data_IF_466922635973
#
_entry.id   IF_466922635973
#
_cell.length_a   1.000
_cell.length_b   1.000
_cell.length_c   1.000
_cell.angle_alpha   90.00
_cell.angle_beta   90.00
_cell.angle_gamma   90.00
#
_symmetry.space_group_name_H-M   'P 1'
#
loop_
_entity.id
_entity.type
_entity.pdbx_description
1 polymer ?
#
# COMPACT_ATOMS: atom_id res chain seq x y z
N UNK A 1 -19.65 72.51 -29.71
CA UNK A 1 -18.87 71.15 -30.13
C UNK A 1 -19.26 70.06 -29.91
N UNK A 2 -19.50 69.23 -30.16
CA UNK A 2 -20.53 67.92 -29.69
C UNK A 2 -19.20 67.16 -29.89
N UNK A 3 -19.01 66.39 -28.37
CA UNK A 3 -18.13 65.37 -28.17
C UNK A 3 -18.32 64.14 -28.33
N UNK A 4 -18.22 63.12 -29.93
CA UNK A 4 -18.79 62.12 -29.91
C UNK A 4 -18.16 60.80 -28.66
N UNK A 5 -18.90 60.63 -28.30
CA UNK A 5 -18.40 59.48 -27.44
C UNK A 5 -18.76 58.11 -28.09
N UNK A 6 -17.36 57.34 -28.77
CA UNK A 6 -17.85 55.87 -29.47
C UNK A 6 -17.61 54.92 -27.83
N UNK A 7 -18.72 54.22 -27.88
CA UNK A 7 -18.95 53.40 -27.02
C UNK A 7 -18.15 51.44 -27.60
N UNK A 8 -17.03 51.19 -27.07
CA UNK A 8 -16.40 50.13 -27.74
C UNK A 8 -17.01 49.17 -27.22
N UNK A 9 -17.79 47.74 -27.96
CA UNK A 9 -18.49 47.12 -26.95
C UNK A 9 -17.27 45.65 -27.44
N UNK A 10 -16.84 45.29 -26.29
CA UNK A 10 -15.66 43.91 -26.09
C UNK A 10 -16.93 43.12 -26.13
N UNK A 11 -17.31 42.28 -26.99
CA UNK A 11 -18.23 40.78 -27.08
C UNK A 11 -16.78 40.00 -26.06
N UNK A 12 -16.78 39.66 -25.07
CA UNK A 12 -16.14 38.08 -24.64
C UNK A 12 -17.09 37.43 -25.03
N UNK A 13 -15.95 36.14 -25.89
CA UNK A 13 -15.93 35.18 -26.73
C UNK A 13 -15.90 34.42 -25.38
N UNK A 14 -16.57 33.69 -24.71
CA UNK A 14 -16.34 32.76 -23.56
C UNK A 14 -16.31 31.12 -24.29
N UNK A 15 -14.96 30.99 -25.05
CA UNK A 15 -14.77 29.88 -25.95
C UNK A 15 -14.74 28.61 -24.89
N UNK A 16 -15.81 27.97 -24.29
CA UNK A 16 -16.06 26.71 -23.77
C UNK A 16 -15.03 25.74 -24.19
N UNK A 17 -13.45 25.63 -23.98
CA UNK A 17 -12.84 24.36 -23.54
C UNK A 17 -13.75 23.48 -23.69
N UNK A 18 -14.05 22.61 -24.55
CA UNK A 18 -14.54 21.22 -24.23
C UNK A 18 -12.96 20.29 -24.05
N UNK A 19 -12.67 19.93 -23.02
CA UNK A 19 -11.54 19.06 -22.74
C UNK A 19 -12.12 17.49 -22.83
N UNK A 20 -11.80 17.21 -24.06
CA UNK A 20 -12.23 15.95 -24.13
C UNK A 20 -11.87 14.82 -23.55
N UNK A 21 -12.11 14.33 -22.27
CA UNK A 21 -12.10 13.57 -21.33
C UNK A 21 -11.79 12.76 -21.79
N UNK A 22 -10.31 12.07 -21.71
CA UNK A 22 -9.37 10.47 -22.47
C UNK A 22 -9.37 9.33 -20.96
N UNK A 23 -9.63 8.73 -21.17
CA UNK A 23 -8.82 7.25 -20.27
C UNK A 23 -7.30 7.33 -20.54
N UNK A 24 -6.79 7.02 -19.36
CA UNK A 24 -5.32 7.32 -18.73
C UNK A 24 -4.79 5.40 -18.47
N UNK A 25 -4.42 4.79 -19.34
CA UNK A 25 -4.02 3.46 -18.75
C UNK A 25 -2.66 4.01 -17.87
N UNK A 26 -2.03 3.50 -16.46
CA UNK A 26 -0.77 3.41 -16.19
C UNK A 26 -0.46 2.08 -16.12
N UNK A 27 0.84 2.19 -16.68
CA UNK A 27 1.29 0.49 -16.47
C UNK A 27 2.49 0.33 -15.42
N UNK A 28 2.60 -0.79 -14.81
CA UNK A 28 3.00 -0.96 -13.90
C UNK A 28 4.46 -0.35 -13.33
N UNK A 29 5.24 -0.03 -14.36
CA UNK A 29 6.61 0.68 -15.16
C UNK A 29 6.37 2.17 -14.46
N UNK A 30 4.86 2.67 -14.18
CA UNK A 30 4.83 3.59 -13.81
C UNK A 30 4.28 4.87 -15.19
N UNK A 31 4.83 3.65 -16.49
CA UNK A 31 4.34 4.70 -17.90
C UNK A 31 3.10 4.75 -18.25
N UNK A 32 2.46 6.01 -18.55
CA UNK A 32 1.16 6.20 -19.10
C UNK A 32 1.34 6.59 -20.39
N UNK A 33 -0.05 6.00 -20.45
CA UNK A 33 -0.67 6.11 -21.88
C UNK A 33 -2.24 6.56 -21.94
N UNK A 34 -2.18 7.91 -22.78
CA UNK A 34 -3.68 8.56 -23.15
C UNK A 34 -4.36 7.64 -23.98
N UNK A 35 -5.44 7.34 -23.77
CA UNK A 35 -6.03 6.14 -24.92
C UNK A 35 -7.87 6.49 -24.61
N UNK A 36 -7.96 5.41 -25.66
CA UNK A 36 -9.90 5.40 -25.10
C UNK A 36 -9.36 3.61 -25.09
N UNK A 37 -10.16 3.03 -23.78
CA UNK A 37 -10.31 1.55 -23.61
C UNK A 37 -11.49 1.03 -24.38
N UNK A 38 -11.62 0.25 -24.87
CA UNK A 38 -12.52 -0.44 -26.14
C UNK A 38 -12.76 -1.31 -25.26
N UNK A 39 -12.26 -2.72 -24.59
CA UNK A 39 -12.63 -3.77 -24.13
C UNK A 39 -11.43 -4.42 -22.68
N UNK A 40 -11.95 -4.70 -21.92
CA UNK A 40 -11.28 -5.40 -20.66
C UNK A 40 -11.56 -6.67 -20.66
N UNK A 41 -10.62 -7.62 -20.26
CA UNK A 41 -11.04 -8.86 -20.22
C UNK A 41 -9.77 -9.33 -18.87
N UNK A 42 -10.38 -10.35 -18.32
CA UNK A 42 -9.13 -10.93 -17.10
C UNK A 42 -7.86 -11.21 -17.23
N UNK A 43 -7.48 -11.09 -19.00
CA UNK A 43 -5.99 -11.38 -19.50
C UNK A 43 -5.38 -10.34 -19.65
N UNK A 44 -6.01 -9.10 -20.93
CA UNK A 44 -5.64 -8.12 -21.03
C UNK A 44 -6.58 -6.73 -21.54
N UNK A 45 -6.18 -5.96 -21.49
CA UNK A 45 -6.79 -4.29 -22.25
C UNK A 45 -6.62 -4.21 -23.53
N UNK A 46 -8.08 -3.82 -23.89
CA UNK A 46 -7.92 -3.31 -25.36
C UNK A 46 -8.07 -2.15 -25.75
N UNK A 47 -7.22 -0.88 -26.81
CA UNK A 47 -7.88 0.30 -26.28
C UNK A 47 -6.65 1.02 -27.46
N UNK A 48 -7.26 1.87 -28.08
CA UNK A 48 -6.84 2.86 -29.28
C UNK A 48 -6.20 4.25 -28.43
N UNK A 49 -5.37 4.23 -29.16
CA UNK A 49 -4.27 5.82 -28.61
C UNK A 49 -5.37 6.99 -28.64
N UNK A 50 -5.13 8.09 -28.05
CA UNK A 50 -6.25 9.02 -27.69
C UNK A 50 -5.18 10.00 -29.32
N UNK A 51 -3.81 9.66 -29.24
CA UNK A 51 -3.44 10.60 -30.31
C UNK A 51 -3.84 10.08 -31.76
N UNK A 52 -4.44 8.90 -31.85
CA UNK A 52 -4.83 8.23 -32.88
C UNK A 52 -5.88 6.98 -32.95
N UNK A 53 -7.11 7.91 -32.84
CA UNK A 53 -8.24 7.48 -32.31
C UNK A 53 -8.83 6.50 -33.54
N UNK A 54 -8.83 6.70 -34.89
CA UNK A 54 -8.82 5.97 -35.78
C UNK A 54 -7.49 4.81 -36.33
N UNK A 55 -6.68 5.05 -35.14
CA UNK A 55 -5.61 3.86 -35.81
C UNK A 55 -5.73 2.03 -35.04
N UNK A 56 -4.69 1.49 -35.55
CA UNK A 56 -5.07 0.22 -34.54
C UNK A 56 -5.16 -0.01 -33.29
N UNK A 57 -6.38 -1.23 -33.16
CA UNK A 57 -6.55 -1.32 -31.16
C UNK A 57 -5.12 -2.18 -31.20
N UNK A 58 -4.69 -1.51 -29.78
CA UNK A 58 -3.68 -1.80 -29.14
C UNK A 58 -4.12 -2.91 -28.11
N UNK A 59 -2.87 -3.70 -27.61
CA UNK A 59 -3.53 -4.96 -26.54
C UNK A 59 -2.37 -4.69 -25.53
N UNK A 60 -2.51 -4.53 -24.11
CA UNK A 60 -2.13 -4.87 -23.12
C UNK A 60 -2.57 -5.71 -22.02
N UNK A 61 -1.73 -6.64 -21.74
CA UNK A 61 -1.45 -7.81 -20.53
C UNK A 61 -2.04 -7.05 -19.28
N UNK A 62 -3.20 -7.64 -18.64
CA UNK A 62 -3.55 -7.35 -17.13
C UNK A 62 -2.20 -6.97 -16.37
N UNK A 63 -1.15 -7.85 -16.55
CA UNK A 63 -0.01 -7.98 -15.10
C UNK A 63 1.14 -6.76 -15.85
N UNK A 64 0.92 -5.87 -17.19
CA UNK A 64 1.52 -5.10 -17.61
C UNK A 64 1.07 -3.12 -17.06
N UNK A 65 -0.05 -3.71 -16.49
CA UNK A 65 -1.18 -2.13 -16.43
C UNK A 65 -1.22 -2.27 -14.96
N UNK A 66 -0.81 -1.21 -14.00
CA UNK A 66 -1.44 -0.75 -12.70
C UNK A 66 -2.75 -0.74 -12.00
N UNK A 67 -3.09 0.55 -13.18
CA UNK A 67 -4.29 1.32 -13.23
C UNK A 67 -4.85 1.72 -14.24
N UNK A 68 -6.25 1.84 -14.73
CA UNK A 68 -6.90 2.66 -15.55
C UNK A 68 -7.56 3.84 -15.01
N UNK A 69 -7.59 4.93 -15.56
CA UNK A 69 -8.24 5.61 -14.92
C UNK A 69 -9.13 6.44 -16.00
N UNK A 70 -10.50 6.39 -15.83
CA UNK A 70 -11.28 6.85 -16.88
C UNK A 70 -11.84 8.04 -17.00
N UNK A 71 -11.90 8.60 -18.50
CA UNK A 71 -12.49 9.73 -18.33
C UNK A 71 -13.39 10.29 -17.41
N UNK A 72 -14.35 9.25 -17.10
CA UNK A 72 -15.57 9.67 -16.49
C UNK A 72 -15.05 9.76 -14.47
N UNK A 73 -13.87 10.02 -14.39
CA UNK A 73 -12.91 10.00 -13.19
C UNK A 73 -12.93 8.47 -12.17
N UNK A 74 -14.03 7.37 -12.53
CA UNK A 74 -13.37 6.18 -12.16
C UNK A 74 -12.28 5.31 -12.19
N UNK A 75 -11.87 4.58 -11.32
CA UNK A 75 -10.40 3.73 -11.61
C UNK A 75 -10.82 2.36 -11.35
N UNK A 76 -10.09 1.60 -12.73
CA UNK A 76 -10.02 0.62 -12.11
C UNK A 76 -8.51 -0.07 -11.96
N UNK A 77 -8.03 -1.20 -11.09
CA UNK A 77 -6.55 -1.53 -10.73
C UNK A 77 -6.89 -2.72 -10.76
N UNK A 78 -5.42 -3.45 -11.21
CA UNK A 78 -5.25 -4.08 -11.70
C UNK A 78 -3.80 -4.92 -11.01
N UNK A 79 -4.25 -5.82 -10.43
CA UNK A 79 -3.31 -6.57 -9.24
C UNK A 79 -2.71 -7.73 -10.38
N UNK A 80 -1.05 -7.24 -10.40
CA UNK A 80 -0.14 -8.25 -10.76
C UNK A 80 -0.17 -9.75 -10.06
N UNK A 81 -1.26 -10.79 -10.61
CA UNK A 81 -1.66 -11.95 -9.79
C UNK A 81 -0.15 -12.22 -10.27
N UNK A 82 0.75 -13.05 -9.03
CA UNK A 82 2.33 -13.53 -9.27
C UNK A 82 2.42 -14.71 -9.94
N UNK A 83 3.17 -14.51 -11.16
CA UNK A 83 3.37 -15.60 -12.07
C UNK A 83 3.69 -16.80 -11.14
N UNK A 84 3.61 -17.98 -11.24
CA UNK A 84 4.10 -19.12 -10.62
C UNK A 84 4.62 -19.46 -12.24
N UNK A 85 5.87 -19.72 -12.15
CA UNK A 85 6.64 -20.67 -13.21
C UNK A 85 6.09 -21.74 -13.06
N UNK A 86 5.12 -22.26 -13.88
CA UNK A 86 5.29 -23.98 -14.41
C UNK A 86 6.62 -24.77 -14.80
N UNK A 87 6.83 -25.56 -13.74
CA UNK A 87 7.91 -26.22 -14.36
C UNK A 87 7.58 -27.36 -14.81
N UNK A 88 7.54 -27.73 -16.17
CA UNK A 88 6.41 -29.61 -16.43
C UNK A 88 7.83 -30.75 -16.27
N UNK A 89 7.12 -31.37 -15.72
CA UNK A 89 7.53 -32.79 -14.75
C UNK A 89 6.48 -33.85 -15.48
N UNK A 90 6.58 -34.34 -16.32
CA UNK A 90 6.08 -35.52 -16.19
C UNK A 90 7.15 -36.49 -16.34
N UNK A 91 7.03 -38.16 -16.08
CA UNK A 91 6.08 -39.13 -16.61
C UNK A 91 5.57 -39.77 -15.77
N UNK A 92 4.46 -40.36 -16.41
CA UNK A 92 3.90 -41.79 -16.53
C UNK A 92 3.82 -42.79 -14.90
N UNK A 93 2.73 -42.71 -14.46
CA UNK A 93 1.82 -44.27 -14.77
C UNK A 93 2.26 -45.71 -14.00
N UNK A 94 1.11 -46.32 -13.42
CA UNK A 94 -0.03 -46.88 -13.58
C UNK A 94 -1.54 -46.90 -12.69
N UNK A 95 -2.79 -47.31 -13.08
CA UNK A 95 -3.64 -47.18 -12.75
C UNK A 95 -4.03 -48.29 -11.30
N UNK A 96 -4.46 -47.99 -10.58
CA UNK A 96 -5.66 -49.41 -10.09
C UNK A 96 -6.96 -48.41 -9.33
N UNK A 97 -7.84 -48.91 -10.09
CA UNK A 97 -9.64 -48.78 -9.78
C UNK A 97 -9.66 -49.71 -9.18
N UNK A 98 -11.05 -49.91 -8.51
CA UNK A 98 -11.82 -49.22 -7.83
C UNK A 98 -12.76 -49.31 -6.16
N UNK A 99 -12.50 -48.74 -5.63
CA UNK A 99 -13.44 -49.22 -4.09
C UNK A 99 -14.65 -48.06 -4.10
N UNK A 100 -16.07 -48.55 -4.16
CA UNK A 100 -17.51 -48.10 -4.28
C UNK A 100 -17.02 -47.61 -2.44
N UNK A 101 -17.81 -46.50 -1.99
CA UNK A 101 -18.90 -46.58 -0.65
C UNK A 101 -19.39 -45.08 -0.94
N UNK A 102 -20.91 -45.15 -0.79
CA UNK A 102 -21.84 -44.77 -0.26
C UNK A 102 -22.19 -43.42 -0.22
N UNK A 103 -23.27 -42.96 -0.67
CA UNK A 103 -23.76 -41.58 -0.42
C UNK A 103 -24.08 -41.17 0.92
N UNK A 104 -23.52 -39.74 1.11
CA UNK A 104 -24.33 -38.73 2.39
C UNK A 104 -24.93 -37.64 1.94
N UNK A 105 -26.35 -37.65 2.81
CA UNK A 105 -27.24 -36.85 2.25
C UNK A 105 -27.06 -35.21 1.76
N UNK A 106 -27.91 -34.42 0.93
CA UNK A 106 -28.27 -32.95 0.75
C UNK A 106 -28.35 -32.55 2.03
N UNK A 107 -27.38 -31.15 2.45
CA UNK A 107 -27.83 -30.40 3.29
C UNK A 107 -28.47 -29.16 2.46
N UNK A 108 -29.82 -29.15 3.47
CA UNK A 108 -30.68 -27.87 2.82
C UNK A 108 -30.05 -26.38 2.23
N UNK A 109 -30.41 -26.09 1.10
CA UNK A 109 -30.42 -24.78 0.69
C UNK A 109 -31.12 -23.94 2.15
N UNK A 110 -30.28 -22.97 2.76
CA UNK A 110 -31.10 -21.90 3.59
C UNK A 110 -31.65 -20.72 2.37
N UNK A 111 -32.69 -20.52 2.50
CA UNK A 111 -33.51 -19.05 1.79
C UNK A 111 -32.75 -18.11 1.63
N UNK A 112 -32.74 -17.45 0.56
CA UNK A 112 -31.94 -16.40 0.62
C UNK A 112 -33.05 -15.37 0.79
N UNK A 113 -32.34 -14.35 2.22
CA UNK A 113 -32.91 -13.42 2.38
C UNK A 113 -32.98 -12.54 1.67
N UNK A 114 -33.45 -12.17 0.79
CA UNK A 114 -34.56 -10.77 0.23
C UNK A 114 -33.52 -9.38 0.84
N UNK A 115 -32.71 -8.76 0.57
CA UNK A 115 -32.66 -7.41 1.28
C UNK A 115 -33.95 -6.93 1.56
N UNK A 116 -34.33 -6.56 2.69
CA UNK A 116 -35.49 -5.51 2.80
C UNK A 116 -35.05 -4.07 3.13
N UNK A 117 -35.72 -3.15 2.32
CA UNK A 117 -35.82 -1.70 2.42
C UNK A 117 -34.28 -1.02 2.88
N UNK A 118 -33.41 -0.81 1.60
CA UNK A 118 -33.32 0.98 1.57
C UNK A 118 -32.56 1.49 2.92
N UNK A 119 -31.45 1.05 3.68
CA UNK A 119 -30.63 1.12 4.24
C UNK A 119 -29.42 1.49 3.38
N UNK A 120 -29.34 3.16 3.01
CA UNK A 120 -27.70 3.30 2.58
C UNK A 120 -26.95 3.56 3.41
N UNK A 121 -26.29 1.73 3.88
CA UNK A 121 -25.16 1.88 4.48
C UNK A 121 -23.85 3.08 4.15
N UNK A 122 -23.37 4.31 4.98
CA UNK A 122 -22.94 5.25 4.64
C UNK A 122 -21.43 4.28 4.98
N UNK A 123 -20.49 4.18 4.21
CA UNK A 123 -19.34 3.06 4.62
C UNK A 123 -18.33 4.39 4.63
N UNK A 124 -17.52 4.41 5.85
CA UNK A 124 -16.64 5.16 6.57
C UNK A 124 -15.54 5.32 5.41
N UNK A 125 -14.86 6.44 4.62
CA UNK A 125 -13.63 6.68 4.30
C UNK A 125 -12.92 7.38 4.81
N UNK A 126 -12.17 7.28 4.69
CA UNK A 126 -10.38 7.76 5.27
C UNK A 126 -9.94 8.50 5.19
N UNK A 127 -8.89 9.54 5.86
CA UNK A 127 -8.29 10.14 5.06
C UNK A 127 -7.09 10.00 5.48
N UNK A 128 -5.12 9.55 4.72
CA UNK A 128 -4.31 10.04 5.51
C UNK A 128 -3.91 11.72 6.46
N UNK A 129 -3.41 11.43 7.75
CA UNK A 129 -3.40 12.06 8.85
C UNK A 129 -4.60 11.69 9.69
N UNK A 130 -5.91 11.29 9.20
CA UNK A 130 -6.69 10.96 10.65
C UNK A 130 -6.66 10.60 11.38
N UNK A 131 -7.24 10.48 12.67
CA UNK A 131 -7.28 9.83 13.95
C UNK A 131 -8.05 8.16 13.70
N UNK A 132 -7.40 7.52 13.48
CA UNK A 132 -8.06 6.19 13.78
C UNK A 132 -8.81 5.55 15.40
N UNK A 133 -9.83 5.05 15.76
CA UNK A 133 -9.96 4.74 16.89
C UNK A 133 -11.08 3.56 17.01
N UNK A 134 -10.79 2.47 16.29
CA UNK A 134 -12.02 1.31 16.21
C UNK A 134 -11.79 -0.18 16.21
N UNK A 135 -12.17 -1.03 17.11
CA UNK A 135 -11.60 -2.05 17.51
C UNK A 135 -10.23 -2.67 18.37
N UNK A 136 -10.61 -1.21 19.25
CA UNK A 136 -9.37 -1.34 20.52
C UNK A 136 -7.85 -0.90 19.74
N UNK A 137 -7.70 -0.67 18.34
CA UNK A 137 -7.19 -0.26 17.28
C UNK A 137 -7.21 1.17 17.73
N UNK A 138 -5.79 1.81 18.43
CA UNK A 138 -5.62 3.15 17.83
C UNK A 138 -4.48 4.12 17.31
N UNK A 139 -4.37 4.74 16.05
CA UNK A 139 -3.37 4.93 15.65
C UNK A 139 -3.60 6.33 14.46
N UNK A 140 -3.05 6.28 13.65
CA UNK A 140 -2.94 7.67 12.83
C UNK A 140 -2.80 7.08 11.15
N UNK A 141 -4.13 7.17 10.48
CA UNK A 141 -3.99 6.69 9.34
C UNK A 141 -2.88 6.91 8.35
N UNK A 142 -1.70 6.20 8.00
CA UNK A 142 -0.59 6.24 7.51
C UNK A 142 -0.48 5.93 5.62
N UNK A 143 -1.47 5.07 5.32
CA UNK A 143 -1.35 4.19 4.09
C UNK A 143 -2.99 3.84 4.11
N UNK A 144 -3.63 3.89 2.67
CA UNK A 144 -4.87 3.99 2.16
C UNK A 144 -4.66 3.13 1.07
N UNK A 145 -5.83 2.19 0.78
CA UNK A 145 -6.23 1.15 0.53
C UNK A 145 -7.34 2.51 -1.37
N UNK A 146 -7.42 2.01 -2.25
CA UNK A 146 -7.99 2.65 -3.21
C UNK A 146 -9.48 3.03 -2.43
N UNK A 147 -10.20 2.20 -2.17
CA UNK A 147 -11.60 2.25 -1.76
C UNK A 147 -11.60 3.13 -0.31
N UNK A 148 -10.76 3.61 0.18
CA UNK A 148 -10.27 4.50 1.24
C UNK A 148 -10.34 4.02 2.70
N UNK A 149 -11.33 2.57 2.51
CA UNK A 149 -11.94 2.20 3.63
C UNK A 149 -11.04 1.16 4.26
N UNK A 150 -9.85 0.94 3.77
CA UNK A 150 -8.80 -0.16 4.39
C UNK A 150 -7.42 0.85 4.34
N UNK A 151 -6.56 0.30 5.18
CA UNK A 151 -5.01 0.87 5.09
C UNK A 151 -4.17 0.07 5.99
N UNK A 152 -3.19 1.17 6.55
CA UNK A 152 -2.58 1.30 7.77
C UNK A 152 -2.72 2.50 8.75
N UNK A 153 -2.69 2.01 10.28
CA UNK A 153 -2.59 3.06 11.27
C UNK A 153 -0.66 3.00 11.47
N UNK A 154 -0.43 3.94 11.78
CA UNK A 154 0.58 4.08 12.28
C UNK A 154 0.49 3.96 14.15
N UNK A 155 1.04 3.51 14.91
CA UNK A 155 1.18 3.17 16.47
C UNK A 155 1.29 5.19 17.16
N UNK A 156 0.38 5.48 17.99
CA UNK A 156 0.55 6.80 18.67
C UNK A 156 2.03 7.15 19.31
N UNK A 157 3.15 6.28 19.97
CA UNK A 157 4.41 6.51 20.44
C UNK A 157 5.04 5.61 19.61
N UNK A 158 6.03 5.94 19.77
CA UNK A 158 8.01 5.91 19.25
C UNK A 158 8.88 5.34 20.63
N UNK A 159 9.63 4.62 19.84
CA UNK A 159 11.09 4.27 21.04
C UNK A 159 12.38 4.09 19.97
N UNK A 160 13.29 4.31 20.65
CA UNK A 160 14.89 4.01 20.06
C UNK A 160 15.02 2.28 20.47
N UNK A 161 15.03 1.67 19.54
CA UNK A 161 15.62 0.34 19.97
C UNK A 161 16.31 -0.30 18.86
N UNK A 162 17.00 -1.54 19.56
CA UNK A 162 18.31 -2.19 18.22
C UNK A 162 16.92 -2.77 17.56
N UNK A 163 17.30 -2.77 16.47
CA UNK A 163 16.44 -4.16 15.48
C UNK A 163 16.56 -5.38 16.06
N UNK A 164 18.02 -6.17 15.95
CA UNK A 164 17.99 -7.47 17.00
C UNK A 164 19.67 -7.08 17.97
N UNK A 165 19.71 -7.94 19.19
CA UNK A 165 20.71 -7.87 19.84
C UNK A 165 22.10 -8.33 19.42
N UNK A 166 21.90 -9.05 17.97
CA UNK A 166 22.96 -9.86 17.31
C UNK A 166 24.20 -9.41 17.38
N UNK A 167 25.43 -9.20 17.81
CA UNK A 167 26.83 -8.83 17.26
C UNK A 167 27.80 -9.79 17.09
N UNK A 168 28.70 -8.84 16.63
CA UNK A 168 30.36 -9.93 16.23
C UNK A 168 30.68 -10.35 17.42
N UNK A 169 31.11 -12.06 17.15
CA UNK A 169 31.02 -12.80 15.92
C UNK A 169 29.79 -13.66 15.65
N UNK A 170 28.55 -13.22 16.53
CA UNK A 170 27.49 -13.52 16.01
C UNK A 170 26.23 -12.95 15.67
N UNK A 171 26.45 -12.33 14.66
CA UNK A 171 25.48 -11.84 13.11
C UNK A 171 25.10 -13.02 12.61
N UNK A 172 23.33 -12.76 12.23
CA UNK A 172 22.78 -13.59 11.56
C UNK A 172 22.21 -13.35 10.63
N UNK A 173 21.74 -13.79 9.79
CA UNK A 173 20.74 -13.92 8.45
C UNK A 173 19.55 -14.07 9.28
N UNK A 174 18.35 -13.40 9.31
CA UNK A 174 17.14 -13.91 9.83
C UNK A 174 15.81 -14.56 8.81
N UNK A 175 16.19 -13.90 7.55
CA UNK A 175 14.96 -14.41 6.41
C UNK A 175 14.41 -13.24 5.93
N UNK A 176 14.05 -12.33 7.40
CA UNK A 176 13.19 -11.17 6.91
C UNK A 176 13.07 -10.56 5.36
N UNK A 177 13.11 -10.85 4.53
CA UNK A 177 13.75 -10.09 2.89
C UNK A 177 12.17 -9.39 2.26
N UNK A 178 11.00 -10.11 3.33
CA UNK A 178 9.61 -9.22 2.44
C UNK A 178 9.92 -8.11 2.85
N UNK A 179 9.30 -7.14 1.49
CA UNK A 179 9.83 -5.96 1.46
C UNK A 179 8.44 -5.46 1.47
N UNK A 180 6.95 -5.52 0.95
CA UNK A 180 6.32 -4.49 0.78
C UNK A 180 5.40 -4.87 1.85
N UNK A 181 5.46 -6.19 2.63
CA UNK A 181 4.64 -6.59 3.92
C UNK A 181 5.32 -6.65 5.28
N UNK A 182 5.57 -5.99 6.64
CA UNK A 182 6.31 -6.23 7.03
C UNK A 182 5.51 -7.06 8.18
N UNK A 183 4.17 -7.94 8.09
CA UNK A 183 3.74 -8.74 8.90
C UNK A 183 4.41 -10.16 8.64
N UNK A 184 4.48 -10.61 7.23
CA UNK A 184 4.86 -11.71 6.79
C UNK A 184 6.77 -11.52 7.52
N UNK A 185 7.06 -10.40 7.68
CA UNK A 185 8.36 -10.40 8.69
C UNK A 185 8.33 -10.75 9.89
N UNK A 186 7.23 -10.65 10.56
CA UNK A 186 7.06 -10.69 11.76
C UNK A 186 6.95 -11.83 11.97
N UNK A 187 5.94 -12.94 11.08
CA UNK A 187 6.38 -14.54 11.18
C UNK A 187 7.38 -15.39 10.95
N UNK A 188 8.16 -14.54 9.79
CA UNK A 188 9.44 -14.67 9.94
C UNK A 188 10.26 -15.09 11.15
N UNK A 189 10.32 -13.11 12.04
CA UNK A 189 10.92 -13.64 12.81
C UNK A 189 10.58 -14.62 13.74
N UNK A 190 9.02 -14.47 14.64
CA UNK A 190 8.58 -16.24 15.03
C UNK A 190 8.76 -17.55 15.03
N UNK A 191 8.91 -17.71 13.77
CA UNK A 191 9.60 -19.07 13.23
C UNK A 191 11.17 -19.16 13.42
N UNK A 192 12.37 -17.98 13.20
CA UNK A 192 13.76 -17.87 13.14
C UNK A 192 13.56 -18.41 14.94
N UNK A 193 13.13 -17.92 15.58
CA UNK A 193 12.85 -18.04 17.21
C UNK A 193 12.64 -19.16 17.54
N UNK A 194 11.80 -19.87 17.24
CA UNK A 194 11.43 -21.17 17.22
C UNK A 194 12.51 -21.84 16.83
N UNK A 195 12.64 -22.15 15.60
CA UNK A 195 13.94 -22.81 15.11
C UNK A 195 15.11 -22.82 16.31
N UNK A 196 15.48 -21.93 16.81
CA UNK A 196 16.76 -21.47 16.82
C UNK A 196 17.00 -21.62 18.69
N UNK A 197 16.05 -21.76 19.20
CA UNK A 197 15.46 -21.90 20.57
C UNK A 197 15.90 -20.21 21.50
N UNK A 198 15.99 -19.42 20.58
CA UNK A 198 15.51 -17.78 21.03
C UNK A 198 14.29 -17.42 21.94
N UNK A 199 14.22 -16.22 21.64
CA UNK A 199 13.66 -15.42 22.29
C UNK A 199 12.84 -14.15 21.79
N UNK A 200 12.04 -13.40 21.72
CA UNK A 200 11.17 -11.89 21.61
C UNK A 200 12.44 -11.03 21.84
N UNK A 201 13.24 -11.14 23.01
CA UNK A 201 14.11 -10.50 23.79
C UNK A 201 15.45 -10.32 23.04
N UNK A 202 15.96 -10.82 22.28
CA UNK A 202 16.65 -10.79 20.60
C UNK A 202 16.12 -10.11 19.83
N UNK A 203 15.21 -9.73 19.97
CA UNK A 203 14.42 -8.71 18.66
C UNK A 203 14.12 -7.96 19.35
N UNK A 204 14.26 -6.59 19.51
CA UNK A 204 13.82 -5.73 20.74
C UNK A 204 12.53 -4.46 19.36
N UNK A 205 12.88 -4.27 18.41
CA UNK A 205 11.82 -3.99 17.71
C UNK A 205 10.54 -4.36 17.55
N UNK A 206 11.15 -5.74 17.12
CA UNK A 206 9.59 -6.68 16.90
C UNK A 206 8.87 -6.76 18.49
N UNK A 207 9.73 -7.73 18.97
CA UNK A 207 9.16 -7.35 20.15
C UNK A 207 8.16 -6.01 20.99
N UNK A 208 8.93 -5.49 20.56
CA UNK A 208 7.52 -3.89 20.90
C UNK A 208 6.65 -3.76 20.27
N UNK A 209 6.49 -4.25 18.97
CA UNK A 209 5.41 -3.76 18.24
C UNK A 209 4.16 -4.82 18.36
N UNK A 210 5.02 -5.97 18.86
CA UNK A 210 3.74 -7.20 19.04
C UNK A 210 3.15 -6.65 20.14
N UNK A 211 4.00 -6.48 21.44
CA UNK A 211 3.04 -6.01 22.73
C UNK A 211 2.52 -5.21 22.82
N UNK A 212 1.97 -4.48 21.63
CA UNK A 212 0.68 -3.50 21.58
C UNK A 212 -0.27 -4.26 21.08
N UNK A 213 -0.09 -5.47 20.93
CA UNK A 213 -1.70 -6.35 20.75
C UNK A 213 -1.33 -7.24 19.28
N UNK A 214 -2.40 -7.72 18.82
CA UNK A 214 -2.46 -8.68 18.11
C UNK A 214 -2.77 -7.74 16.58
N UNK A 215 -2.10 -8.08 15.44
CA UNK A 215 -1.93 -7.26 14.08
C UNK A 215 -1.01 -6.30 14.17
N UNK A 216 -0.28 -5.81 15.53
CA UNK A 216 0.31 -4.65 15.55
C UNK A 216 2.17 -5.58 14.80
N UNK A 217 2.37 -4.18 13.68
CA UNK A 217 3.96 -5.06 13.67
C UNK A 217 5.24 -4.00 13.03
N UNK A 218 6.49 -4.36 12.73
CA UNK A 218 7.45 -3.61 12.37
C UNK A 218 7.37 -3.48 10.72
N UNK A 219 6.95 -2.17 10.16
CA UNK A 219 6.49 -1.99 8.79
C UNK A 219 7.57 -2.52 7.90
N UNK A 220 7.26 -3.02 7.10
CA UNK A 220 8.27 -3.51 6.01
C UNK A 220 9.05 -2.01 5.31
N UNK A 221 10.32 -2.49 4.75
CA UNK A 221 10.98 -1.22 4.21
C UNK A 221 10.03 -0.21 3.07
N UNK A 222 9.38 -1.11 1.87
CA UNK A 222 8.29 -0.51 1.07
C UNK A 222 6.87 -0.18 1.57
N UNK A 223 6.96 -0.43 3.20
CA UNK A 223 5.15 0.34 3.38
C UNK A 223 6.26 1.38 4.28
N UNK A 224 7.18 1.96 4.74
CA UNK A 224 7.62 2.68 5.48
C UNK A 224 7.94 4.01 4.43
N UNK A 225 8.43 3.62 3.17
CA UNK A 225 8.85 4.47 2.19
C UNK A 225 7.43 5.14 1.53
N UNK A 226 6.18 4.29 1.98
CA UNK A 226 5.06 4.94 1.90
C UNK A 226 4.64 5.76 2.51
N UNK A 227 4.81 5.02 3.72
CA UNK A 227 4.24 6.23 5.03
C UNK A 227 5.35 7.12 5.11
N UNK A 228 6.57 7.20 4.94
CA UNK A 228 6.96 8.63 4.24
C UNK A 228 6.84 9.16 3.49
N UNK A 229 6.28 9.15 2.42
CA UNK A 229 5.75 9.42 1.47
C UNK A 229 4.36 10.49 1.73
N UNK A 230 3.52 9.84 2.56
CA UNK A 230 2.28 10.01 2.73
C UNK A 230 2.13 11.23 3.67
N UNK A 231 3.03 10.85 4.58
CA UNK A 231 3.76 12.19 5.70
C UNK A 231 3.86 13.20 5.18
N UNK A 232 4.48 13.54 4.39
CA UNK A 232 4.98 14.50 3.22
C UNK A 232 3.88 15.03 2.51
N UNK A 233 2.93 14.34 2.04
CA UNK A 233 1.39 14.99 1.63
C UNK A 233 1.86 14.13 0.30
N UNK A 234 2.09 12.97 -0.39
CA UNK A 234 2.43 12.26 -1.44
C UNK A 234 2.63 12.66 -2.69
N UNK A 235 3.63 13.67 -2.91
CA UNK A 235 4.63 14.52 -3.76
C UNK A 235 5.58 14.38 -3.48
N UNK A 236 6.73 13.93 -5.27
CA UNK A 236 7.30 13.01 -5.42
C UNK A 236 8.72 14.82 -5.58
N UNK A 237 8.01 16.16 -5.77
CA UNK A 237 8.88 17.38 -5.99
C UNK A 237 8.95 17.92 -4.71
N UNK A 238 7.83 18.05 -3.41
CA UNK A 238 8.20 18.81 -2.73
C UNK A 238 7.32 18.50 -1.28
N UNK A 239 8.08 18.46 -0.11
CA UNK A 239 7.51 18.21 1.00
C UNK A 239 6.43 18.58 1.56
N UNK A 240 5.22 18.81 1.89
CA UNK A 240 4.24 19.55 2.34
C UNK A 240 4.49 19.36 4.09
N UNK A 241 4.76 20.63 4.25
CA UNK A 241 4.53 21.38 5.92
C UNK A 241 2.89 21.01 6.17
N UNK A 242 2.34 21.33 5.26
CA UNK A 242 0.98 20.86 5.54
C UNK A 242 0.20 20.16 6.40
N UNK A 243 0.64 19.12 5.11
CA UNK A 243 0.55 17.90 5.30
C UNK A 243 1.11 16.88 6.72
N UNK A 244 2.88 17.11 6.72
CA UNK A 244 3.19 16.95 8.10
C UNK A 244 2.31 17.29 9.58
N UNK A 245 1.96 18.69 9.67
CA UNK A 245 1.63 19.35 10.32
C UNK A 245 0.30 18.31 10.99
N UNK A 246 -0.37 18.38 9.69
CA UNK A 246 -2.08 18.03 9.62
C UNK A 246 -1.46 16.10 10.83
N UNK A 247 -0.89 15.42 10.22
CA UNK A 247 -0.51 14.22 10.79
C UNK A 247 -0.18 14.27 12.02
N UNK A 248 1.22 15.05 12.38
CA UNK A 248 1.58 15.23 13.65
C UNK A 248 0.48 16.07 14.62
N UNK A 249 -0.24 16.82 14.27
CA UNK A 249 -0.97 16.91 14.90
C UNK A 249 -2.20 16.13 15.25
N UNK A 250 -2.48 15.38 14.45
CA UNK A 250 -3.40 13.99 14.63
C UNK A 250 -2.46 13.07 16.01
N UNK A 251 -1.36 12.92 16.00
CA UNK A 251 -0.50 12.43 16.90
C UNK A 251 -0.79 13.14 17.97
N UNK A 252 -0.69 14.27 18.03
CA UNK A 252 -0.16 15.38 19.31
C UNK A 252 -1.88 14.84 20.30
N UNK A 253 -2.73 15.59 19.52
CA UNK A 253 -4.03 15.84 19.79
C UNK A 253 -4.22 14.50 20.56
N UNK A 254 -4.05 13.08 20.20
CA UNK A 254 -4.22 11.77 20.84
C UNK A 254 -3.54 10.82 21.63
N UNK A 255 -2.96 11.49 22.10
CA UNK A 255 -1.35 11.76 23.21
C UNK A 255 -0.07 10.72 22.78
N UNK A 256 -0.39 10.89 21.47
CA UNK A 256 0.87 10.05 21.15
C UNK A 256 2.20 11.38 20.96
N UNK A 257 3.53 10.08 20.41
CA UNK A 257 4.69 11.19 19.58
C UNK A 257 4.57 11.81 18.17
N UNK A 258 4.73 12.96 18.23
CA UNK A 258 5.15 13.50 16.69
C UNK A 258 6.24 12.33 15.76
N UNK A 259 6.01 12.51 14.40
CA UNK A 259 6.93 11.98 13.91
C UNK A 259 8.11 12.63 13.43
N UNK A 260 9.62 11.96 13.88
CA UNK A 260 10.55 13.36 13.77
C UNK A 260 11.02 12.74 12.26
N UNK A 261 11.10 13.99 11.44
CA UNK A 261 11.35 14.31 9.88
C UNK A 261 13.30 14.25 10.05
N UNK A 262 13.69 13.88 10.90
CA UNK A 262 15.27 14.16 10.95
C UNK A 262 16.27 12.83 11.66
N UNK A 263 15.19 11.76 11.78
CA UNK A 263 15.57 10.89 12.41
C UNK A 263 15.38 9.48 11.62
N UNK A 264 16.32 8.57 11.20
CA UNK A 264 15.68 7.24 10.45
C UNK A 264 14.85 6.35 11.44
N UNK A 265 14.07 5.45 10.82
CA UNK A 265 12.86 4.57 11.38
C UNK A 265 13.37 2.99 10.57
N UNK A 266 13.22 2.19 11.75
CA UNK A 266 13.90 1.09 11.16
C UNK A 266 12.71 0.39 10.37
N UNK A 267 12.93 -0.60 9.47
CA UNK A 267 11.95 -1.43 8.88
C UNK A 267 12.33 -3.14 9.47
N UNK A 268 11.26 -3.78 8.94
CA UNK A 268 11.44 -5.15 9.59
C UNK A 268 12.51 -5.89 8.13
N UNK A 269 12.28 -5.29 7.14
CA UNK A 269 13.45 -5.69 5.91
C UNK A 269 14.94 -5.41 5.99
N UNK A 270 15.51 -6.87 6.20
CA UNK A 270 17.04 -6.85 6.43
C UNK A 270 17.62 -6.86 5.56
N UNK A 271 18.06 -6.35 5.15
CA UNK A 271 19.82 -6.43 4.22
C UNK A 271 20.60 -7.40 4.30
N UNK A 272 21.21 -8.01 5.18
CA UNK A 272 22.40 -8.97 5.25
C UNK A 272 22.27 -9.76 6.67
N UNK A 273 23.21 -9.86 7.19
CA UNK A 273 23.74 -10.41 8.54
C UNK A 273 24.06 -9.35 9.52
N UNK A 274 24.26 -7.92 9.10
CA UNK A 274 24.41 -7.07 9.78
C UNK A 274 23.64 -6.14 9.55
N UNK A 275 22.61 -5.39 9.13
CA UNK A 275 22.36 -4.47 8.51
C UNK A 275 20.63 -5.00 8.60
N UNK A 276 19.88 -3.95 8.78
CA UNK A 276 18.46 -3.89 8.06
C UNK A 276 18.16 -2.62 7.48
N UNK A 277 17.09 -2.49 6.38
CA UNK A 277 17.10 -1.31 5.82
C UNK A 277 16.37 -0.28 6.46
N UNK A 278 16.21 1.17 6.65
CA UNK A 278 15.48 2.15 7.13
C UNK A 278 15.36 3.31 6.52
N UNK A 279 14.45 3.94 6.72
CA UNK A 279 13.81 5.21 5.94
C UNK A 279 14.33 6.38 6.68
N UNK A 280 13.99 7.58 5.90
CA UNK A 280 14.30 8.87 6.62
C UNK A 280 12.62 9.52 6.46
N UNK A 281 12.03 10.14 7.34
CA UNK A 281 11.00 10.51 7.08
C UNK A 281 10.02 12.42 6.58
N UNK A 282 11.58 12.80 6.61
CA UNK A 282 11.16 14.19 5.85
C UNK A 282 11.76 14.57 4.52
N UNK A 283 12.35 13.49 4.14
CA UNK A 283 13.31 13.80 2.94
C UNK A 283 12.30 13.02 1.90
N UNK A 284 12.01 14.21 0.65
CA UNK A 284 11.02 13.64 -0.63
C UNK A 284 12.08 13.75 -1.67
N UNK A 285 11.66 12.32 -2.57
CA UNK A 285 11.42 11.35 -1.98
C UNK A 285 12.14 10.74 -0.95
N UNK A 286 11.62 9.61 -0.10
CA UNK A 286 12.03 9.03 0.87
C UNK A 286 13.53 8.03 -0.05
N UNK A 287 14.30 7.77 0.89
CA UNK A 287 15.75 7.08 0.63
C UNK A 287 15.86 6.12 1.57
N UNK A 288 16.65 5.04 1.08
CA UNK A 288 16.88 3.90 2.21
C UNK A 288 17.77 3.75 2.44
N UNK A 289 18.19 3.74 4.01
CA UNK A 289 19.79 3.58 4.20
C UNK A 289 19.86 2.08 4.79
N UNK A 290 20.93 1.79 5.01
CA UNK A 290 21.38 0.39 5.51
C UNK A 290 22.20 0.76 6.74
N UNK A 291 21.70 0.14 7.99
CA UNK A 291 21.83 0.35 8.98
C UNK A 291 22.18 -0.99 10.30
N UNK A 292 23.42 -0.83 10.60
CA UNK A 292 23.50 -2.09 11.91
C UNK A 292 22.64 -2.40 12.34
N UNK A 293 21.32 -3.75 12.51
CA UNK A 293 21.05 -4.31 13.34
C UNK A 293 21.08 -4.01 15.03
N UNK A 294 22.38 -3.84 15.63
CA UNK A 294 22.51 -3.73 16.33
C UNK A 294 22.82 -2.10 17.45
N UNK A 295 22.53 -1.38 16.44
CA UNK A 295 22.08 -0.17 16.63
C UNK A 295 20.96 0.27 16.85
N UNK A 296 21.00 1.69 17.51
CA UNK A 296 19.32 2.41 18.69
C UNK A 296 18.21 3.08 17.47
N UNK A 297 17.30 2.85 16.66
CA UNK A 297 16.99 3.56 15.93
C UNK A 297 15.23 4.01 16.14
N UNK A 298 14.65 4.98 15.95
CA UNK A 298 13.48 4.87 15.79
C UNK A 298 12.59 3.18 15.53
N UNK A 299 11.76 3.12 15.94
CA UNK A 299 10.39 2.13 15.83
C UNK A 299 8.75 2.39 15.90
N UNK A 300 8.27 2.70 14.56
CA UNK A 300 7.22 2.89 15.24
C UNK A 300 6.19 1.32 14.30
N UNK A 301 5.49 1.23 14.93
CA UNK A 301 3.89 -0.38 15.08
C UNK A 301 3.47 0.46 14.19
N UNK A 302 2.90 -0.40 12.63
CA UNK A 302 1.73 -0.45 11.96
C UNK A 302 0.48 -1.11 12.61
N UNK A 303 -0.51 -1.41 12.33
CA UNK A 303 -1.58 -1.97 12.07
C UNK A 303 -2.58 -1.74 10.76
N UNK A 304 -2.92 -2.90 10.11
CA UNK A 304 -3.94 -3.22 9.61
C UNK A 304 -4.74 -2.89 9.36
N UNK A 305 -6.43 -2.54 9.12
CA UNK A 305 -7.50 -2.30 9.46
C UNK A 305 -8.61 -1.96 8.03
#
# INVERSE_FOLDING_TARGET
MMKKTILLLLAAFCGVLTVAAQDLIIKADASKVEAKVTEITPESVRYKRFSNPDGPTNVLHVSEISNIQYANGEKEYFTAAASIPATPLTPAIPAEEPAKVSAAPAAAEAPAASPADGVKYVVKEYEIGEFYNQDGIKGVVCMLSDDRQHGLVISLDEIYLHWSEFRKPDLRVIGTDNRSDGSVNMEKVAAYIAENNLSWDDFPAFKWCREKGEGWYLPSIDELLNIGHNYSGGTRVQSSRQARNRFNNALKNNGGKRMDRLVYYFSSTEKDEKSAFTSHMGIEPPYVVEIPKYNNFLVRAVHKF
#
